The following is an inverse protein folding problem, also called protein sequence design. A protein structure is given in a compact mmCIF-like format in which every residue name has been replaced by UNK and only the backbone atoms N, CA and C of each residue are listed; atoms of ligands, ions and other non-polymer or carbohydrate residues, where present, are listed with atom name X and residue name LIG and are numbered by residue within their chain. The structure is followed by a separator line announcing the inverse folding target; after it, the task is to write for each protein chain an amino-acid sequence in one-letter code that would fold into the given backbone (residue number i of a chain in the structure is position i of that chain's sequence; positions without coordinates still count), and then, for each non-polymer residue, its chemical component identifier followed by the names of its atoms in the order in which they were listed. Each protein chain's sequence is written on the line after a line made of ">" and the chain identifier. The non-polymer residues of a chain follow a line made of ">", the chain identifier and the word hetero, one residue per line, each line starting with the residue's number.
data_IF_058713187422
#
_entry.id   IF_058713187422
#
_cell.length_a   1.000
_cell.length_b   1.000
_cell.length_c   1.000
_cell.angle_alpha   90.00
_cell.angle_beta   90.00
_cell.angle_gamma   90.00
#
_symmetry.space_group_name_H-M   'P 1'
#
loop_
_entity.id
_entity.type
_entity.pdbx_description
1 polymer ?
#
# COMPACT_ATOMS: atom_id res chain seq x y z
N UNK A 1 -32.11 -12.15 28.33
CA UNK A 1 -30.86 -11.40 28.49
C UNK A 1 -29.83 -11.35 27.24
N UNK A 2 -30.69 -12.27 26.01
CA UNK A 2 -29.99 -12.25 24.67
C UNK A 2 -29.90 -11.27 24.10
N UNK A 3 -31.10 -10.11 24.34
CA UNK A 3 -31.85 -9.56 23.62
C UNK A 3 -30.46 -8.00 23.68
N UNK A 4 -30.34 -7.75 25.29
CA UNK A 4 -29.45 -6.67 25.34
C UNK A 4 -28.00 -7.34 25.16
N UNK A 5 -27.61 -8.02 25.05
CA UNK A 5 -26.50 -8.14 24.70
C UNK A 5 -25.90 -8.18 23.05
N UNK A 6 -26.72 -8.33 22.76
CA UNK A 6 -26.64 -7.63 21.21
C UNK A 6 -26.72 -6.52 21.02
N UNK A 7 -27.22 -6.04 21.35
CA UNK A 7 -27.51 -4.40 21.87
C UNK A 7 -26.10 -3.59 22.47
N UNK A 8 -25.64 -4.05 23.21
CA UNK A 8 -24.34 -3.83 23.42
C UNK A 8 -22.76 -3.94 22.96
N UNK A 9 -23.28 -5.34 21.88
CA UNK A 9 -22.32 -5.45 20.89
C UNK A 9 -22.35 -4.34 19.79
N UNK A 10 -23.25 -4.52 19.46
CA UNK A 10 -23.67 -3.15 18.33
C UNK A 10 -23.06 -1.93 18.46
N UNK A 11 -23.47 -1.34 20.32
CA UNK A 11 -23.09 -0.45 20.31
C UNK A 11 -21.31 -0.30 20.50
N UNK A 12 -20.72 -1.40 20.78
CA UNK A 12 -19.60 -1.27 20.97
C UNK A 12 -18.56 -1.47 19.48
N UNK A 13 -19.59 -1.51 18.12
CA UNK A 13 -19.35 -1.02 16.94
C UNK A 13 -18.97 0.29 16.41
N UNK A 14 -19.39 0.40 17.24
CA UNK A 14 -20.19 1.93 16.15
C UNK A 14 -18.38 3.00 16.42
N UNK A 15 -17.09 2.42 17.18
CA UNK A 15 -16.08 2.86 16.83
C UNK A 15 -15.53 2.97 15.85
N UNK A 16 -14.89 4.54 15.58
CA UNK A 16 -14.09 5.14 14.29
C UNK A 16 -14.23 4.82 12.56
N UNK A 17 -16.04 5.04 12.60
CA UNK A 17 -16.09 5.06 10.62
C UNK A 17 -14.79 6.12 10.27
N UNK A 18 -13.92 5.56 9.01
CA UNK A 18 -12.94 5.57 8.54
C UNK A 18 -14.27 5.99 7.49
N UNK A 19 -13.99 7.36 6.81
CA UNK A 19 -14.59 7.54 4.96
C UNK A 19 -13.71 6.60 4.27
N UNK A 20 -14.28 5.80 3.36
CA UNK A 20 -13.52 5.27 2.19
C UNK A 20 -13.09 6.06 1.26
N UNK A 21 -11.85 5.99 0.42
CA UNK A 21 -11.91 6.70 -1.23
C UNK A 21 -12.27 5.51 -1.91
N UNK A 22 -12.58 6.36 -3.11
CA UNK A 22 -12.84 5.62 -4.66
C UNK A 22 -11.37 4.31 -4.77
N UNK A 23 -9.94 5.14 -4.34
CA UNK A 23 -8.90 4.43 -4.43
C UNK A 23 -8.84 3.30 -3.80
N UNK A 24 -9.41 3.42 -2.39
CA UNK A 24 -9.25 2.42 -1.18
C UNK A 24 -10.09 1.27 -1.84
N UNK A 25 -11.65 1.79 -2.66
CA UNK A 25 -12.74 0.38 -3.35
C UNK A 25 -12.06 -0.43 -4.61
N UNK A 26 -10.90 0.65 -5.01
CA UNK A 26 -10.39 -0.13 -6.41
C UNK A 26 -9.39 -0.76 -5.85
N UNK A 27 -8.55 -0.50 -4.87
CA UNK A 27 -7.59 -1.16 -4.67
C UNK A 27 -7.27 -2.73 -3.76
N UNK A 28 -8.65 -2.58 -3.35
CA UNK A 28 -9.48 -3.35 -2.58
C UNK A 28 -9.92 -4.59 -3.40
N UNK A 29 -11.05 -4.36 -4.07
CA UNK A 29 -11.68 -4.73 -5.37
C UNK A 29 -10.95 -5.61 -6.12
N UNK A 30 -9.79 -5.01 -6.33
CA UNK A 30 -8.65 -6.33 -6.84
C UNK A 30 -7.75 -7.68 -6.44
N UNK A 31 -8.05 -8.21 -6.71
CA UNK A 31 -7.52 -9.60 -5.99
C UNK A 31 -6.83 -9.95 -6.56
N UNK A 32 -4.95 -10.09 -6.46
CA UNK A 32 -4.35 -10.42 -7.49
C UNK A 32 -3.79 -11.87 -6.58
N UNK A 33 -4.09 -13.48 -7.47
CA UNK A 33 -4.35 -14.33 -6.63
C UNK A 33 -2.47 -14.57 -6.30
N UNK A 34 -1.84 -14.29 -5.32
CA UNK A 34 -0.50 -14.70 -5.27
C UNK A 34 -0.79 -16.36 -4.66
N UNK A 35 0.08 -17.37 -4.64
CA UNK A 35 0.18 -18.72 -4.93
C UNK A 35 1.70 -19.24 -5.23
N UNK A 36 1.77 -20.64 -5.55
CA UNK A 36 3.26 -21.08 -5.88
C UNK A 36 3.49 -20.55 -7.43
N UNK A 37 4.66 -20.98 -8.02
CA UNK A 37 5.14 -20.72 -9.21
C UNK A 37 4.07 -21.32 -9.95
N UNK A 38 4.14 -22.86 -9.61
CA UNK A 38 3.05 -23.83 -10.73
C UNK A 38 1.73 -22.47 -10.86
N UNK A 39 0.87 -22.55 -9.57
CA UNK A 39 -0.28 -21.72 -9.73
C UNK A 39 0.16 -20.39 -10.59
N UNK A 40 0.81 -19.52 -10.44
CA UNK A 40 1.27 -18.14 -10.71
C UNK A 40 1.42 -18.67 -12.76
N UNK A 41 2.24 -19.57 -12.60
CA UNK A 41 2.58 -19.57 -14.31
C UNK A 41 1.41 -20.05 -15.20
N UNK A 42 0.63 -20.69 -14.41
CA UNK A 42 -0.89 -21.74 -15.41
C UNK A 42 -1.78 -19.85 -15.41
N UNK A 43 -1.40 -18.97 -14.78
CA UNK A 43 -2.60 -17.99 -14.93
C UNK A 43 -3.75 -18.24 -14.10
N UNK A 44 -3.39 -18.85 -12.59
CA UNK A 44 -4.38 -18.89 -11.69
C UNK A 44 -5.68 -20.06 -12.22
N UNK A 45 -5.29 -20.82 -13.07
CA UNK A 45 -6.37 -22.13 -13.64
C UNK A 45 -6.76 -22.71 -12.62
N UNK A 46 -5.58 -22.89 -11.75
CA UNK A 46 -5.51 -23.95 -10.94
C UNK A 46 -6.89 -24.22 -10.05
N UNK A 47 -7.44 -23.06 -9.88
CA UNK A 47 -8.46 -22.81 -9.04
C UNK A 47 -9.85 -23.96 -9.04
N UNK A 48 -9.83 -24.32 -10.68
CA UNK A 48 -11.02 -25.02 -11.13
C UNK A 48 -10.46 -26.45 -10.97
N UNK A 49 -8.80 -26.83 -11.05
CA UNK A 49 -8.21 -28.30 -11.49
C UNK A 49 -7.63 -28.76 -10.11
N UNK A 50 -7.72 -27.99 -9.01
CA UNK A 50 -6.78 -28.44 -7.85
C UNK A 50 -5.51 -28.96 -7.98
N UNK A 51 -5.23 -29.70 -7.04
CA UNK A 51 -3.87 -30.15 -6.68
C UNK A 51 -2.51 -29.43 -6.74
N UNK A 52 -3.15 -28.10 -6.38
CA UNK A 52 -2.02 -26.83 -5.86
C UNK A 52 -2.29 -26.38 -4.52
N UNK A 53 -1.36 -26.53 -3.77
CA UNK A 53 -1.79 -25.99 -2.29
C UNK A 53 -1.92 -24.58 -2.32
N UNK A 54 -2.32 -23.36 -2.95
CA UNK A 54 -2.66 -22.41 -3.42
C UNK A 54 -3.92 -22.26 -3.50
N UNK A 55 -4.42 -23.21 -4.56
CA UNK A 55 -5.74 -23.33 -4.66
C UNK A 55 -6.60 -23.42 -3.01
N UNK A 56 -6.10 -24.07 -2.53
CA UNK A 56 -6.76 -24.21 -1.26
C UNK A 56 -7.86 -22.72 -0.37
N UNK A 57 -7.01 -21.90 -0.99
CA UNK A 57 -7.33 -20.20 -0.45
C UNK A 57 -8.61 -19.84 -1.21
N UNK A 58 -8.98 -20.30 -2.35
CA UNK A 58 -10.37 -20.36 -3.10
C UNK A 58 -10.90 -21.43 -3.24
N UNK A 59 -10.77 -22.78 -3.51
CA UNK A 59 -11.06 -23.89 -3.63
C UNK A 59 -10.89 -25.12 -2.76
N UNK A 60 -11.22 -25.03 -1.70
CA UNK A 60 -10.89 -26.16 -0.31
C UNK A 60 -10.97 -27.73 -1.00
N UNK A 61 -12.15 -27.94 -1.66
CA UNK A 61 -12.46 -29.09 -2.31
C UNK A 61 -11.13 -29.63 -3.78
N UNK A 62 -10.33 -28.72 -3.86
CA UNK A 62 -8.95 -28.93 -4.82
C UNK A 62 -7.81 -30.01 -3.77
N UNK A 63 -8.27 -30.21 -2.71
CA UNK A 63 -7.64 -30.56 -1.65
C UNK A 63 -7.38 -32.28 -2.33
N UNK A 64 -9.13 -32.61 -2.65
CA UNK A 64 -9.48 -33.88 -2.92
C UNK A 64 -8.69 -34.53 -3.99
N UNK A 65 -7.52 -33.88 -4.85
CA UNK A 65 -6.68 -34.52 -5.83
C UNK A 65 -5.78 -34.43 -5.40
N UNK A 66 -5.17 -34.41 -4.35
CA UNK A 66 -3.55 -34.56 -3.83
C UNK A 66 -3.73 -36.40 -3.54
N UNK A 67 -2.93 -37.12 -4.01
CA UNK A 67 -2.91 -38.29 -3.70
C UNK A 67 -1.27 -39.06 -2.80
N UNK A 68 -0.98 -37.92 -2.35
CA UNK A 68 0.69 -37.80 -1.51
C UNK A 68 0.47 -36.88 -0.72
N UNK A 69 1.41 -37.17 0.38
CA UNK A 69 1.63 -35.83 1.14
C UNK A 69 2.55 -34.91 0.50
N UNK A 70 2.60 -33.51 0.51
CA UNK A 70 3.61 -32.76 -0.17
C UNK A 70 3.34 -31.60 1.04
N UNK A 71 4.61 -30.82 0.99
CA UNK A 71 5.10 -29.83 1.70
C UNK A 71 5.83 -28.85 0.05
N UNK A 72 5.33 -27.36 0.44
CA UNK A 72 5.43 -26.70 -1.08
C UNK A 72 5.87 -25.17 -0.22
N UNK A 73 6.84 -24.94 -0.59
CA UNK A 73 7.17 -23.31 -0.22
C UNK A 73 7.63 -22.40 -1.10
N UNK A 74 7.63 -21.35 -1.45
CA UNK A 74 7.59 -20.57 -2.81
C UNK A 74 7.86 -19.00 -2.64
N UNK A 75 8.90 -18.72 -2.69
CA UNK A 75 9.58 -17.39 -1.94
C UNK A 75 9.08 -16.60 -3.33
N UNK A 76 9.33 -15.07 -3.80
CA UNK A 76 8.85 -14.40 -4.38
C UNK A 76 9.63 -13.21 -4.66
N UNK A 77 10.30 -12.62 -5.58
CA UNK A 77 10.74 -11.66 -5.55
C UNK A 77 10.15 -10.14 -6.65
N UNK A 78 9.22 -9.06 -6.10
CA UNK A 78 8.64 -7.91 -6.95
C UNK A 78 9.73 -7.14 -7.64
N UNK A 79 9.79 -6.95 -8.77
CA UNK A 79 10.20 -5.95 -9.09
C UNK A 79 9.09 -4.72 -9.58
N UNK A 80 9.59 -3.29 -8.81
CA UNK A 80 8.43 -2.37 -8.95
C UNK A 80 9.07 -1.72 -9.57
N UNK A 81 8.92 -0.62 -10.73
CA UNK A 81 9.35 0.38 -11.38
C UNK A 81 8.39 1.48 -11.24
N UNK A 82 8.50 2.51 -10.68
CA UNK A 82 7.78 3.63 -10.26
C UNK A 82 8.66 4.98 -11.46
N UNK A 83 7.71 5.98 -12.04
CA UNK A 83 8.43 6.99 -12.91
C UNK A 83 7.55 7.79 -12.12
N UNK A 84 8.08 9.13 -11.97
CA UNK A 84 7.22 10.65 -11.58
C UNK A 84 7.53 11.23 -12.66
N UNK A 85 7.20 12.54 -12.90
CA UNK A 85 7.12 13.26 -14.01
C UNK A 85 7.15 14.67 -12.98
N UNK A 86 7.86 15.31 -13.08
CA UNK A 86 8.03 17.13 -11.98
C UNK A 86 9.15 17.87 -12.82
N UNK A 87 8.77 18.13 -14.28
CA UNK A 87 10.30 19.09 -14.64
C UNK A 87 11.69 18.39 -15.04
N UNK A 88 11.19 16.84 -15.25
CA UNK A 88 12.11 15.97 -15.15
C UNK A 88 11.51 14.41 -15.05
N UNK A 89 11.96 13.74 -15.82
CA UNK A 89 11.30 12.12 -15.12
C UNK A 89 12.45 11.64 -13.91
N UNK A 90 12.05 10.81 -13.16
CA UNK A 90 12.96 10.80 -11.74
C UNK A 90 12.03 8.63 -12.09
N UNK A 91 13.32 7.73 -12.06
CA UNK A 91 12.95 6.72 -11.60
C UNK A 91 12.98 6.16 -10.72
N UNK A 92 12.91 5.19 -9.95
CA UNK A 92 12.87 4.35 -8.66
C UNK A 92 12.22 3.20 -8.62
N UNK A 93 12.88 2.50 -8.34
CA UNK A 93 13.20 0.79 -8.32
C UNK A 93 13.25 0.09 -6.92
N UNK A 94 11.70 -0.86 -6.68
CA UNK A 94 11.59 -1.49 -5.39
C UNK A 94 12.00 -2.83 -5.55
N UNK A 95 12.68 -3.48 -5.13
CA UNK A 95 13.14 -4.80 -5.27
C UNK A 95 12.42 -5.36 -3.32
N UNK A 96 10.91 -6.20 -3.71
CA UNK A 96 10.76 -6.29 -2.48
C UNK A 96 10.58 -8.66 -2.59
N UNK A 97 11.62 -8.77 -1.63
CA UNK A 97 11.85 -10.21 -1.73
C UNK A 97 10.83 -10.74 -0.70
N UNK A 98 9.84 -11.63 -1.25
CA UNK A 98 9.14 -11.62 0.29
C UNK A 98 8.44 -13.76 -0.02
N UNK A 99 7.85 -14.25 0.61
CA UNK A 99 7.17 -15.45 0.67
C UNK A 99 5.75 -15.20 0.00
N UNK A 100 5.70 -15.80 -1.31
CA UNK A 100 4.13 -15.95 -1.61
C UNK A 100 3.26 -17.04 -1.41
N UNK A 101 3.96 -18.15 -1.20
CA UNK A 101 2.92 -19.33 -0.62
C UNK A 101 4.06 -20.11 0.08
N UNK A 102 3.06 -20.94 1.57
CA UNK A 102 3.62 -22.11 1.79
C UNK A 102 2.81 -23.05 2.50
N UNK A 103 2.95 -24.11 2.60
CA UNK A 103 2.18 -24.96 2.90
C UNK A 103 2.34 -26.82 2.83
N UNK A 104 1.50 -27.42 3.79
CA UNK A 104 1.61 -29.03 3.72
C UNK A 104 0.17 -29.44 3.78
N UNK A 105 0.55 -30.54 2.48
CA UNK A 105 -0.93 -31.58 2.61
C UNK A 105 -0.52 -32.98 2.95
N UNK A 106 -1.26 -33.71 3.26
CA UNK A 106 -1.51 -34.57 4.03
C UNK A 106 -2.01 -35.90 3.44
N UNK A 107 -1.74 -37.13 3.07
CA UNK A 107 -2.90 -37.57 2.53
C UNK A 107 -2.89 -39.07 3.64
N UNK A 108 -4.03 -38.84 4.29
CA UNK A 108 -4.45 -39.82 5.70
C UNK A 108 -4.65 -40.76 4.81
N UNK A 109 -5.81 -40.86 3.96
CA UNK A 109 -6.26 -42.17 3.53
C UNK A 109 -6.37 -42.13 2.14
N UNK A 110 -5.72 -43.06 1.36
CA UNK A 110 -5.78 -43.36 -0.15
C UNK A 110 -6.10 -44.99 -0.04
N UNK A 111 -6.79 -45.36 -0.69
CA UNK A 111 -7.32 -46.54 -1.05
C UNK A 111 -8.14 -46.54 -2.15
N UNK A 112 -7.55 -47.35 -2.83
CA UNK A 112 -7.99 -47.46 -4.57
C UNK A 112 -9.06 -48.69 -4.91
N UNK A 113 -8.70 -49.72 -4.08
CA UNK A 113 -9.81 -50.63 -4.29
C UNK A 113 -10.87 -51.16 -3.00
N UNK A 114 -11.42 -50.31 -2.34
CA UNK A 114 -12.42 -50.46 -1.21
C UNK A 114 -13.27 -50.08 -1.51
N UNK A 115 -14.69 -49.61 -0.94
CA UNK A 115 -15.75 -49.21 -0.89
C UNK A 115 -15.74 -48.88 0.36
N UNK A 116 -16.26 -47.40 0.00
CA UNK A 116 -16.50 -46.26 1.51
C UNK A 116 -15.99 -44.89 1.27
N UNK A 117 -15.07 -44.06 2.34
CA UNK A 117 -13.74 -43.72 2.53
C UNK A 117 -12.48 -44.31 1.65
N UNK A 118 -12.53 -43.31 0.23
CA UNK A 118 -11.08 -43.94 -0.66
C UNK A 118 -10.08 -43.12 -0.39
N UNK A 119 -10.63 -41.45 0.03
CA UNK A 119 -9.67 -40.53 -0.03
C UNK A 119 -9.81 -39.67 1.20
N UNK A 120 -9.05 -39.16 1.83
CA UNK A 120 -8.78 -38.23 3.17
C UNK A 120 -7.75 -37.50 3.25
N UNK A 121 -7.69 -36.08 2.69
CA UNK A 121 -6.76 -35.33 3.01
C UNK A 121 -6.67 -34.35 3.71
N UNK A 122 -5.56 -34.32 4.46
CA UNK A 122 -5.84 -32.54 5.43
C UNK A 122 -4.64 -31.67 4.79
N UNK A 123 -5.04 -30.31 4.96
CA UNK A 123 -4.18 -29.67 4.61
C UNK A 123 -3.79 -28.22 5.21
N UNK A 124 -2.70 -27.48 5.06
CA UNK A 124 -2.43 -26.15 5.72
C UNK A 124 -2.19 -25.15 4.61
N UNK A 125 -2.37 -24.05 4.45
CA UNK A 125 -2.07 -23.79 3.03
C UNK A 125 -1.58 -22.12 3.41
N UNK A 126 -1.16 -21.30 3.65
CA UNK A 126 -0.80 -19.61 3.46
C UNK A 126 -0.44 -19.45 2.17
N UNK A 127 -1.24 -18.58 1.66
CA UNK A 127 -1.31 -17.60 0.59
C UNK A 127 -1.37 -16.12 0.61
N UNK A 128 0.01 -15.74 0.23
CA UNK A 128 0.15 -14.10 0.04
C UNK A 128 -0.45 -13.51 -1.09
N UNK A 129 -2.22 -12.85 -0.97
CA UNK A 129 -2.89 -12.14 -2.24
C UNK A 129 -2.55 -10.75 -2.88
N UNK A 130 -2.15 -9.72 -1.69
CA UNK A 130 -1.93 -8.62 -2.47
C UNK A 130 -0.15 -8.16 -1.65
N UNK A 131 0.16 -7.21 -2.44
CA UNK A 131 1.49 -6.58 -2.16
C UNK A 131 1.11 -5.33 -2.14
N UNK A 132 1.21 -4.24 -0.67
CA UNK A 132 0.80 -2.91 -1.28
C UNK A 132 2.13 -2.33 -1.29
N UNK A 133 3.44 -2.81 -1.17
CA UNK A 133 4.69 -2.29 -1.36
C UNK A 133 4.70 -1.29 -2.11
N UNK A 134 4.82 0.33 -2.12
CA UNK A 134 5.45 0.89 -3.61
C UNK A 134 6.60 2.31 -2.72
N UNK A 135 7.83 2.27 -3.89
CA UNK A 135 8.08 3.43 -3.63
C UNK A 135 8.18 4.83 -4.86
N UNK A 136 8.01 5.95 -4.22
CA UNK A 136 7.89 6.81 -5.23
C UNK A 136 9.11 8.22 -4.78
N UNK A 137 9.76 7.97 -5.76
CA UNK A 137 10.59 9.37 -5.65
C UNK A 137 10.40 10.41 -6.73
N UNK A 138 10.35 11.44 -6.61
CA UNK A 138 10.32 12.60 -7.11
C UNK A 138 10.61 13.63 -7.18
N UNK A 139 11.65 14.04 -7.99
CA UNK A 139 13.22 15.23 -7.77
C UNK A 139 12.60 15.73 -9.43
N UNK A 140 12.94 17.31 -9.18
CA UNK A 140 13.39 18.09 -10.44
C UNK A 140 13.41 19.67 -10.19
N UNK A 141 14.42 20.26 -10.38
CA UNK A 141 14.38 21.60 -10.38
C UNK A 141 13.17 22.31 -10.83
N UNK A 142 13.09 23.54 -9.83
CA UNK A 142 11.99 24.78 -10.35
C UNK A 142 12.45 26.08 -10.15
N UNK A 143 12.79 26.65 -11.62
CA UNK A 143 13.40 27.80 -11.20
C UNK A 143 12.27 28.96 -11.16
N UNK A 144 11.07 29.01 -11.48
CA UNK A 144 9.72 30.13 -10.68
C UNK A 144 9.17 29.80 -9.47
N UNK A 145 9.43 28.84 -8.71
CA UNK A 145 8.78 28.66 -7.72
C UNK A 145 9.63 27.70 -6.86
N UNK A 146 9.49 27.40 -5.38
CA UNK A 146 9.89 27.05 -4.46
C UNK A 146 9.01 26.64 -3.10
N UNK A 147 9.44 25.50 -2.22
CA UNK A 147 8.89 25.31 -1.05
C UNK A 147 8.40 26.52 0.11
N UNK A 148 9.07 27.32 -0.19
CA UNK A 148 8.96 28.74 0.49
C UNK A 148 7.80 29.53 0.37
N UNK A 149 7.58 29.37 -1.18
CA UNK A 149 6.32 30.02 -1.59
C UNK A 149 5.20 29.57 -1.20
N UNK A 150 5.12 28.23 -1.29
CA UNK A 150 3.99 27.12 -1.06
C UNK A 150 3.71 27.58 0.39
N UNK A 151 4.50 27.41 1.18
CA UNK A 151 4.12 27.64 2.54
C UNK A 151 3.79 29.40 3.33
N UNK A 152 4.50 29.84 2.02
CA UNK A 152 3.70 31.44 2.26
C UNK A 152 2.17 31.60 1.74
N UNK A 153 2.11 31.05 0.33
CA UNK A 153 0.64 31.36 0.03
C UNK A 153 0.01 30.32 1.13
N UNK A 154 -0.13 29.23 1.27
CA UNK A 154 -0.95 28.34 2.82
C UNK A 154 -0.92 28.59 3.69
N UNK A 155 -0.12 30.29 4.36
CA UNK A 155 -0.22 30.98 5.46
C UNK A 155 -0.69 32.09 5.44
N UNK A 156 -0.99 32.73 4.17
CA UNK A 156 -2.01 33.79 4.39
C UNK A 156 -3.51 33.72 4.61
N UNK A 157 -3.79 34.89 5.23
CA UNK A 157 -4.95 34.96 6.42
C UNK A 157 -5.13 34.26 7.82
N UNK A 158 -3.55 33.68 7.77
CA UNK A 158 -3.62 33.24 9.24
C UNK A 158 -2.30 34.33 10.31
N UNK A 159 -2.42 34.52 11.28
CA UNK A 159 -2.39 35.28 12.12
C UNK A 159 -1.24 34.59 12.10
N UNK A 160 0.58 35.13 12.55
CA UNK A 160 1.88 34.42 11.92
C UNK A 160 1.91 33.55 13.41
N UNK A 161 0.98 33.96 14.68
CA UNK A 161 1.22 33.35 16.12
C UNK A 161 0.06 32.31 16.28
N UNK A 162 -0.29 32.11 14.76
CA UNK A 162 -1.36 30.63 14.67
C UNK A 162 -1.17 29.74 14.02
N UNK A 163 0.21 30.39 12.75
CA UNK A 163 0.92 29.15 12.06
C UNK A 163 1.36 28.23 12.37
N UNK A 164 1.17 26.43 12.18
CA UNK A 164 1.57 25.43 12.90
C UNK A 164 2.14 24.79 11.31
N UNK A 165 2.60 23.39 11.83
CA UNK A 165 3.60 22.16 11.03
C UNK A 165 4.59 22.98 10.24
N UNK A 166 4.89 22.49 9.03
CA UNK A 166 6.13 22.98 8.28
C UNK A 166 5.83 24.61 8.00
N UNK A 167 5.04 25.72 8.22
CA UNK A 167 5.01 26.80 7.85
C UNK A 167 5.00 27.82 8.84
N UNK A 168 4.83 27.29 9.95
CA UNK A 168 4.91 27.84 10.96
C UNK A 168 6.54 27.84 11.25
N UNK A 169 7.21 26.50 11.50
CA UNK A 169 8.63 26.50 11.31
C UNK A 169 9.68 27.15 10.23
N UNK A 170 9.04 27.29 9.27
CA UNK A 170 9.44 28.03 7.91
C UNK A 170 9.62 29.73 8.59
N UNK A 171 8.62 30.13 9.04
CA UNK A 171 8.44 31.38 9.47
C UNK A 171 9.36 31.59 10.53
N UNK A 172 9.32 30.78 12.10
CA UNK A 172 10.49 31.10 12.92
C UNK A 172 11.94 30.76 12.57
N UNK A 173 12.02 30.24 11.08
CA UNK A 173 13.72 30.40 10.82
C UNK A 173 13.57 30.91 9.90
N UNK A 174 12.86 32.22 9.21
CA UNK A 174 13.21 33.31 8.48
C UNK A 174 13.27 32.66 7.21
N UNK A 175 12.60 31.66 6.62
CA UNK A 175 12.63 31.18 5.64
C UNK A 175 11.18 31.92 5.14
N UNK A 176 10.45 32.55 5.13
CA UNK A 176 8.84 33.58 5.14
C UNK A 176 8.98 34.31 6.22
N UNK A 177 8.16 35.23 6.03
CA UNK A 177 7.98 36.31 6.80
C UNK A 177 6.67 37.22 5.97
N UNK A 178 6.04 37.76 7.44
CA UNK A 178 4.52 38.92 6.70
C UNK A 178 5.08 39.87 5.90
N UNK A 179 4.38 40.15 5.05
CA UNK A 179 3.94 41.19 4.50
C UNK A 179 3.71 42.45 5.16
N UNK A 180 4.54 43.55 5.43
CA UNK A 180 3.84 44.84 5.78
C UNK A 180 2.84 45.44 5.25
N UNK A 181 1.88 46.34 5.43
CA UNK A 181 0.50 46.90 5.13
C UNK A 181 -0.50 46.16 4.61
N UNK A 182 -0.38 45.25 4.96
CA UNK A 182 -1.69 43.99 4.55
C UNK A 182 -2.64 43.75 5.51
N UNK A 183 -3.24 44.51 6.33
CA UNK A 183 -3.97 44.69 7.16
C UNK A 183 -4.45 43.35 7.79
N UNK A 184 -5.50 43.38 7.78
CA UNK A 184 -6.20 41.72 9.16
C UNK A 184 -5.90 40.58 8.13
N UNK A 185 -5.52 40.78 6.95
CA UNK A 185 -5.44 39.69 6.05
C UNK A 185 -4.23 38.89 5.78
N UNK A 186 -3.06 39.27 7.09
CA UNK A 186 -1.86 38.51 6.59
C UNK A 186 -1.31 38.14 5.28
N UNK A 187 -0.99 38.57 4.82
CA UNK A 187 -0.24 38.13 3.84
C UNK A 187 0.94 37.88 4.03
N UNK A 188 1.88 36.32 3.31
CA UNK A 188 3.24 36.47 3.81
C UNK A 188 4.01 36.43 2.06
N UNK A 189 5.48 36.66 2.31
CA UNK A 189 6.33 36.73 1.45
C UNK A 189 7.62 35.60 1.83
N UNK A 190 8.14 34.89 0.76
CA UNK A 190 9.76 34.72 1.15
C UNK A 190 10.45 35.55 1.42
N UNK A 191 11.75 35.61 2.77
CA UNK A 191 12.37 36.45 2.67
C UNK A 191 13.49 36.44 1.85
N UNK A 192 14.24 35.49 0.88
CA UNK A 192 14.19 35.71 -0.01
C UNK A 192 13.81 36.19 -1.50
N UNK A 193 14.60 37.28 -1.76
CA UNK A 193 13.75 38.17 -2.48
C UNK A 193 13.77 38.20 -4.22
N UNK A 194 15.13 36.94 -4.37
CA UNK A 194 15.66 37.00 -5.70
C UNK A 194 15.56 35.13 -5.43
N UNK A 195 14.75 34.02 -4.94
CA UNK A 195 15.37 32.66 -5.51
C UNK A 195 14.89 32.40 -6.48
N UNK A 196 15.66 31.73 -7.77
CA UNK A 196 15.41 30.68 -8.61
C UNK A 196 15.62 32.04 -10.00
N UNK A 197 15.52 33.29 -9.97
CA UNK A 197 15.74 34.31 -11.11
C UNK A 197 17.27 34.75 -10.95
N UNK A 198 18.05 34.22 -10.68
CA UNK A 198 19.78 33.92 -10.78
C UNK A 198 20.44 32.86 -11.51
N UNK A 199 20.89 33.17 -12.72
CA UNK A 199 21.68 32.06 -13.73
C UNK A 199 22.97 32.54 -13.08
N UNK A 200 24.29 31.98 -12.78
CA UNK A 200 24.44 30.42 -12.13
C UNK A 200 24.64 31.33 -10.20
N UNK A 201 23.68 30.90 -9.24
CA UNK A 201 24.11 30.29 -7.95
C UNK A 201 24.72 29.52 -7.78
N UNK A 202 26.39 29.41 -7.92
CA UNK A 202 27.52 28.80 -7.43
C UNK A 202 27.59 28.67 -6.07
N UNK A 203 26.90 27.83 -5.55
CA UNK A 203 26.84 27.25 -3.73
C UNK A 203 28.16 26.35 -3.72
N UNK A 204 29.15 26.51 -3.29
CA UNK A 204 30.81 26.02 -2.94
C UNK A 204 30.36 24.73 -2.29
#
# INVERSE_FOLDING_TARGET
>A
MKRNSLIIIMIMTIGSVYAQNVDDALRYSQIFYGGTARFISMGSAFTALGGDLSTLSQNPAGIGVFRSSEVTVSPQLFHIKTKANFNGISEDYLYNFNLSQAGVVTNLISRSDQTGLINLNFGYSYNRTNNYNTSVRIEGIQNRSSMADYWADISSGINYRNLGGAAGIAYDAWIIDTITGTGPNYYYGTVFSNYGDNPPSVYG
#
